data_IF_419874551136
#
_entry.id   IF_419874551136
#
_cell.length_a   1.000
_cell.length_b   1.000
_cell.length_c   1.000
_cell.angle_alpha   90.00
_cell.angle_beta   90.00
_cell.angle_gamma   90.00
#
_symmetry.space_group_name_H-M   'P 1'
#
loop_
_entity.id
_entity.type
_entity.pdbx_description
1 polymer ?
#
# COMPACT_ATOMS: atom_id res chain seq x y z
N UNK A 1 -9.27 -14.91 -0.37
CA UNK A 1 -8.09 -14.84 -0.66
C UNK A 1 -7.85 -14.35 0.65
N UNK A 2 -6.42 -14.33 1.67
CA UNK A 2 -5.73 -13.44 2.26
C UNK A 2 -4.87 -12.67 1.60
N UNK A 3 -5.18 -11.57 1.06
CA UNK A 3 -3.69 -10.67 0.43
C UNK A 3 -2.60 -10.91 1.31
N UNK A 4 -1.63 -11.33 0.55
CA UNK A 4 0.08 -11.03 0.99
C UNK A 4 0.41 -9.50 0.77
N UNK A 5 1.06 -9.12 1.88
CA UNK A 5 2.08 -8.32 2.00
C UNK A 5 3.59 -8.71 2.02
N UNK A 6 4.54 -8.33 1.38
CA UNK A 6 5.62 -8.96 1.61
C UNK A 6 6.70 -7.82 1.35
N UNK A 7 7.47 -7.79 2.19
CA UNK A 7 8.53 -6.77 2.11
C UNK A 7 10.04 -7.03 1.20
N UNK A 8 10.39 -6.41 0.39
CA UNK A 8 11.82 -6.28 -0.79
C UNK A 8 12.77 -5.79 0.35
N UNK A 9 13.67 -6.75 1.47
CA UNK A 9 14.62 -6.30 1.68
C UNK A 9 15.85 -6.72 1.06
N UNK A 10 16.29 -5.47 0.38
CA UNK A 10 17.54 -5.67 -0.30
C UNK A 10 18.18 -5.65 -0.21
N UNK A 11 18.94 -7.08 0.28
CA UNK A 11 20.13 -7.60 0.65
C UNK A 11 20.94 -7.61 -1.41
N UNK A 12 22.13 -6.95 -1.19
CA UNK A 12 22.83 -6.93 -2.18
C UNK A 12 23.80 -7.93 -1.91
N UNK A 13 23.45 -9.21 -3.20
CA UNK A 13 24.01 -9.95 -3.26
C UNK A 13 24.39 -10.34 -4.35
N UNK A 14 25.18 -10.73 -4.81
CA UNK A 14 26.08 -11.11 -6.33
C UNK A 14 25.33 -11.66 -6.87
N UNK A 15 25.24 -11.31 -8.58
CA UNK A 15 24.49 -12.31 -9.59
C UNK A 15 24.61 -13.73 -9.77
N UNK A 16 23.15 -14.29 -9.49
CA UNK A 16 23.32 -15.87 -9.70
C UNK A 16 21.85 -15.74 -10.62
N UNK A 17 22.05 -16.37 -11.93
CA UNK A 17 21.28 -16.42 -13.30
C UNK A 17 20.10 -17.05 -12.76
N UNK A 18 19.22 -16.33 -12.15
CA UNK A 18 17.85 -17.13 -11.74
C UNK A 18 16.84 -17.49 -13.10
N UNK A 19 16.04 -18.04 -13.49
CA UNK A 19 15.11 -18.17 -14.28
C UNK A 19 14.11 -16.97 -14.01
N UNK A 20 14.10 -16.12 -15.53
CA UNK A 20 13.00 -15.39 -14.63
C UNK A 20 11.41 -16.01 -14.48
N UNK A 21 11.13 -16.36 -13.77
CA UNK A 21 9.80 -16.57 -13.19
C UNK A 21 8.79 -15.16 -13.86
N UNK A 22 8.17 -15.69 -14.38
CA UNK A 22 6.95 -14.76 -14.41
C UNK A 22 6.36 -13.98 -13.99
N UNK A 23 7.72 -12.74 -13.87
CA UNK A 23 6.73 -11.56 -12.41
C UNK A 23 5.24 -10.98 -13.06
N UNK A 24 4.65 -11.43 -12.49
CA UNK A 24 3.81 -10.66 -12.78
C UNK A 24 3.75 -8.91 -12.66
N UNK A 25 3.14 -7.97 -13.85
CA UNK A 25 3.92 -7.29 -13.80
C UNK A 25 3.13 -5.98 -12.78
N UNK A 26 3.45 -4.85 -11.80
CA UNK A 26 3.31 -4.19 -11.15
C UNK A 26 2.16 -3.37 -11.36
N UNK A 27 0.76 -3.15 -11.23
CA UNK A 27 0.26 -2.17 -11.80
C UNK A 27 0.82 -0.65 -10.98
N UNK A 28 0.93 0.43 -11.61
CA UNK A 28 1.36 1.75 -11.02
C UNK A 28 -0.09 2.00 -10.76
N UNK A 29 0.35 3.26 -9.25
CA UNK A 29 -0.92 3.86 -8.91
C UNK A 29 -1.78 4.83 -9.84
N UNK A 30 -1.16 5.16 -11.12
CA UNK A 30 -2.36 5.99 -12.17
C UNK A 30 -3.40 5.33 -12.44
N UNK A 31 -3.12 3.78 -12.86
CA UNK A 31 -4.38 2.61 -12.80
C UNK A 31 -4.64 2.12 -12.06
N UNK A 32 -5.06 2.84 -10.45
CA UNK A 32 -5.58 2.07 -9.38
C UNK A 32 -7.42 2.58 -9.84
N UNK A 33 -8.25 1.60 -9.87
CA UNK A 33 -9.34 2.07 -10.02
C UNK A 33 -9.88 1.42 -8.60
N UNK A 34 -11.73 1.88 -8.93
CA UNK A 34 -12.10 2.02 -7.76
C UNK A 34 -12.79 0.42 -7.33
N UNK A 35 -12.89 -0.12 -6.03
CA UNK A 35 -13.45 -1.68 -6.10
C UNK A 35 -12.31 -2.68 -5.99
N UNK A 36 -12.32 -3.84 -5.20
CA UNK A 36 -11.22 -5.29 -5.85
C UNK A 36 -10.37 -5.19 -6.58
N UNK A 37 -9.55 -5.75 -6.61
CA UNK A 37 -8.62 -5.33 -7.34
C UNK A 37 -7.87 -7.10 -7.60
N UNK A 38 -7.59 -7.95 -8.63
CA UNK A 38 -6.18 -8.60 -8.57
C UNK A 38 -5.23 -8.39 -8.99
N UNK A 39 -4.50 -7.55 -8.99
CA UNK A 39 -3.34 -6.76 -9.21
C UNK A 39 -2.08 -6.87 -7.77
N UNK A 40 -1.01 -6.70 -8.56
CA UNK A 40 0.17 -6.61 -8.05
C UNK A 40 0.23 -4.83 -7.72
N UNK A 41 0.70 -4.45 -6.42
CA UNK A 41 1.38 -3.31 -6.62
C UNK A 41 2.62 -3.08 -5.79
N UNK A 42 3.24 -2.44 -6.27
CA UNK A 42 4.91 -2.20 -5.98
C UNK A 42 5.10 -0.74 -5.26
N UNK A 43 4.81 -0.60 -4.01
CA UNK A 43 5.72 0.76 -3.44
C UNK A 43 6.32 1.22 -2.21
N UNK A 44 7.05 1.99 -2.45
CA UNK A 44 7.91 2.73 -0.98
C UNK A 44 6.73 3.17 0.07
N UNK A 45 6.88 3.07 1.41
CA UNK A 45 6.21 3.41 2.20
C UNK A 45 6.81 4.67 2.67
N UNK A 46 6.10 5.59 2.36
CA UNK A 46 6.75 7.28 3.33
C UNK A 46 6.39 7.49 4.36
N UNK A 47 5.50 7.28 4.93
CA UNK A 47 4.77 7.68 6.11
C UNK A 47 3.77 7.05 6.60
N UNK A 48 3.85 6.58 7.80
CA UNK A 48 2.20 5.75 8.54
C UNK A 48 2.00 6.63 9.94
N UNK A 49 0.58 6.46 10.07
CA UNK A 49 0.09 7.24 11.23
C UNK A 49 -1.77 6.56 11.34
N UNK A 50 -1.70 6.90 12.76
CA UNK A 50 -3.06 6.07 12.95
C UNK A 50 -4.17 7.50 12.85
N UNK A 51 -5.19 7.17 12.51
CA UNK A 51 -6.44 7.43 11.95
C UNK A 51 -7.20 7.43 13.26
N UNK A 52 -7.83 8.11 13.84
CA UNK A 52 -8.59 8.32 15.29
C UNK A 52 -10.32 9.17 15.00
N UNK A 53 -10.76 8.40 15.77
CA UNK A 53 -12.12 9.77 15.75
C UNK A 53 -11.78 11.00 16.15
N UNK A 54 -12.03 11.92 15.93
CA UNK A 54 -11.93 13.52 16.49
C UNK A 54 -12.33 13.02 17.81
N UNK A 55 -13.74 12.83 18.25
CA UNK A 55 -14.61 13.14 19.16
C UNK A 55 -14.10 11.69 19.81
N UNK A 56 -14.47 10.96 19.46
CA UNK A 56 -14.87 9.62 20.79
C UNK A 56 -12.77 8.89 21.02
N UNK A 57 -11.66 9.26 20.06
CA UNK A 57 -10.47 8.91 20.16
C UNK A 57 -10.11 7.62 19.88
N UNK A 58 -11.10 6.58 19.28
CA UNK A 58 -11.20 5.79 18.81
C UNK A 58 -10.36 5.09 17.49
N UNK A 59 -9.69 4.68 17.24
CA UNK A 59 -8.66 4.21 16.65
C UNK A 59 -9.73 3.52 15.20
N UNK A 60 -9.96 4.29 14.13
CA UNK A 60 -10.43 4.09 13.02
C UNK A 60 -9.35 2.88 12.46
N UNK A 61 -7.87 3.06 12.07
CA UNK A 61 -7.11 2.50 11.35
C UNK A 61 -5.99 3.40 11.39
N UNK A 62 -4.89 2.77 10.31
CA UNK A 62 -3.69 3.41 10.15
C UNK A 62 -3.51 3.84 8.71
N UNK A 63 -3.57 5.19 8.65
CA UNK A 63 -3.38 5.54 7.11
C UNK A 63 -1.37 5.60 7.07
N UNK A 64 -1.59 5.60 5.19
CA UNK A 64 -0.47 5.76 5.46
C UNK A 64 0.03 6.70 3.75
N UNK A 65 1.02 7.00 3.51
CA UNK A 65 1.44 8.01 2.48
C UNK A 65 2.18 6.91 1.58
N UNK A 66 2.32 5.79 0.42
CA UNK A 66 3.34 5.13 -0.61
C UNK A 66 3.61 6.51 -1.96
N UNK A 67 4.44 5.96 -2.09
CA UNK A 67 5.15 6.14 -3.41
C UNK A 67 5.14 5.11 -4.36
N UNK A 68 5.03 5.18 -5.71
CA UNK A 68 5.46 4.11 -6.68
C UNK A 68 6.46 4.45 -7.72
N UNK A 69 6.73 3.54 -8.44
CA UNK A 69 8.17 3.69 -9.26
C UNK A 69 8.34 4.73 -9.99
N UNK A 70 7.28 5.40 -10.12
CA UNK A 70 6.81 6.63 -11.18
C UNK A 70 6.55 7.75 -10.81
N UNK A 71 6.65 7.63 -9.08
CA UNK A 71 6.77 9.11 -8.44
C UNK A 71 5.58 9.07 -8.14
N UNK A 72 4.56 8.48 -8.41
CA UNK A 72 2.86 8.79 -8.13
C UNK A 72 2.43 8.67 -6.80
N UNK A 73 2.24 9.57 -5.72
CA UNK A 73 1.71 9.49 -4.78
C UNK A 73 0.27 8.93 -4.19
N UNK A 74 0.14 8.09 -3.48
CA UNK A 74 -1.30 7.96 -3.20
C UNK A 74 -1.53 7.58 -1.42
N UNK A 75 -2.42 7.59 -1.21
CA UNK A 75 -2.85 7.39 0.62
C UNK A 75 -3.47 5.84 0.55
N UNK A 76 -2.93 5.14 1.84
CA UNK A 76 -2.81 3.73 1.91
C UNK A 76 -3.61 3.79 3.25
N UNK A 77 -4.55 2.74 3.49
CA UNK A 77 -5.25 2.56 4.52
C UNK A 77 -5.42 1.03 5.02
N UNK A 78 -5.37 1.13 6.30
CA UNK A 78 -5.16 -0.29 6.83
C UNK A 78 -6.46 -0.29 8.19
N UNK A 79 -7.74 -0.93 7.94
CA UNK A 79 -8.85 -0.53 9.07
C UNK A 79 -8.37 -1.05 10.39
N UNK A 80 -8.84 -0.91 11.33
CA UNK A 80 -8.50 -0.79 12.69
C UNK A 80 -8.32 -2.27 13.43
N UNK A 81 -9.30 -2.74 13.18
CA UNK A 81 -9.21 -4.62 13.36
C UNK A 81 -8.22 -5.35 12.31
N UNK A 82 -7.56 -4.69 11.41
CA UNK A 82 -6.41 -5.49 11.07
C UNK A 82 -4.89 -4.60 10.94
N UNK A 83 -5.06 -3.96 12.23
CA UNK A 83 -3.64 -2.93 12.51
C UNK A 83 -2.69 -4.25 13.22
N UNK A 84 -1.89 -3.67 12.81
CA UNK A 84 -0.46 -5.00 13.87
C UNK A 84 -0.41 -6.60 12.62
N UNK A 85 -1.63 -6.79 11.67
CA UNK A 85 -1.59 -7.75 10.65
C UNK A 85 -0.26 -7.58 10.06
N UNK A 86 0.40 -6.12 9.75
CA UNK A 86 1.18 -5.83 8.48
C UNK A 86 2.89 -5.06 9.37
N UNK A 87 3.55 -5.91 9.56
CA UNK A 87 4.69 -5.08 9.57
C UNK A 87 4.97 -4.21 8.95
N UNK A 88 5.05 -3.19 9.03
CA UNK A 88 5.23 -2.02 7.94
C UNK A 88 6.14 -0.86 8.86
N UNK A 89 7.08 -0.75 7.79
CA UNK A 89 8.23 0.07 8.38
C UNK A 89 8.08 1.14 7.49
N UNK A 90 8.16 2.77 7.87
CA UNK A 90 8.06 3.60 6.59
C UNK A 90 9.82 3.78 5.91
N UNK A 91 10.09 4.07 4.56
CA UNK A 91 11.61 4.03 3.83
C UNK A 91 11.29 2.80 2.83
N UNK A 92 10.98 1.62 3.66
CA UNK A 92 10.56 0.08 2.90
C UNK A 92 9.71 -0.23 1.87
N UNK A 93 10.00 -0.96 0.80
CA UNK A 93 9.36 -1.29 -0.31
C UNK A 93 9.18 -2.50 0.18
N UNK A 94 7.88 -2.82 -0.02
CA UNK A 94 6.90 -3.48 -0.70
C UNK A 94 5.97 -4.06 -1.69
N UNK A 95 5.34 -5.40 -1.85
CA UNK A 95 4.82 -5.88 -2.90
C UNK A 95 3.55 -6.45 -2.26
N UNK A 96 2.58 -6.12 -2.46
CA UNK A 96 0.94 -6.04 -1.95
C UNK A 96 0.15 -6.94 -3.06
N UNK A 97 -0.10 -7.76 -2.96
CA UNK A 97 -1.07 -8.77 -3.89
C UNK A 97 -2.58 -8.51 -3.63
N UNK A 98 -3.29 -8.23 -4.10
CA UNK A 98 -4.28 -8.05 -3.83
C UNK A 98 -4.81 -6.61 -3.07
N UNK A 99 -5.68 -5.86 -3.77
CA UNK A 99 -6.34 -4.80 -2.97
C UNK A 99 -7.80 -4.17 -3.28
N UNK A 100 -8.21 -3.18 -2.63
CA UNK A 100 -9.32 -2.49 -2.83
C UNK A 100 -9.29 -0.91 -3.01
N UNK A 101 -9.28 -0.67 -4.03
CA UNK A 101 -9.24 1.05 -4.36
C UNK A 101 -10.54 1.47 -3.64
N UNK A 102 -10.79 2.61 -2.41
CA UNK A 102 -11.79 2.99 -1.71
C UNK A 102 -11.99 4.36 -2.59
N UNK A 103 -13.16 4.99 -2.32
CA UNK A 103 -12.59 6.70 -3.22
C UNK A 103 -11.96 7.64 -2.23
N UNK A 104 -11.11 8.27 -2.84
CA UNK A 104 -10.45 9.13 -1.55
C UNK A 104 -11.25 10.07 -1.20
N UNK A 105 -11.67 10.29 0.43
CA UNK A 105 -12.55 11.76 0.48
C UNK A 105 -11.41 12.69 0.37
N UNK A 106 -11.92 13.87 0.31
CA UNK A 106 -11.42 15.22 -0.33
C UNK A 106 -10.91 16.15 1.05
N UNK A 107 -11.82 15.80 2.03
CA UNK A 107 -11.32 16.11 3.69
C UNK A 107 -10.13 15.41 4.08
N UNK A 108 -9.27 15.81 4.43
CA UNK A 108 -8.14 14.94 5.04
C UNK A 108 -7.47 13.81 3.41
N UNK A 109 -7.43 14.83 2.67
CA UNK A 109 -6.76 14.15 1.39
C UNK A 109 -4.80 14.29 1.79
N UNK A 110 -4.12 13.78 1.59
CA UNK A 110 -2.82 13.92 1.77
C UNK A 110 -1.79 14.09 0.14
N UNK A 111 -2.42 12.97 -0.78
CA UNK A 111 -2.14 12.86 -2.32
C UNK A 111 -3.24 13.23 -2.79
N UNK A 112 -3.08 13.87 -4.23
CA UNK A 112 -3.75 13.98 -5.51
C UNK A 112 -4.32 12.94 -6.60
N UNK A 113 -4.74 12.22 -5.51
CA UNK A 113 -5.37 10.77 -5.99
C UNK A 113 -6.20 10.53 -5.65
N UNK A 114 -7.50 9.91 -6.76
CA UNK A 114 -9.13 9.71 -6.76
C UNK A 114 -9.62 8.40 -6.25
N UNK A 115 -8.83 7.65 -5.61
CA UNK A 115 -8.67 6.18 -4.98
C UNK A 115 -7.27 6.30 -3.69
N UNK A 116 -7.74 5.33 -2.83
CA UNK A 116 -7.08 5.07 -1.60
C UNK A 116 -7.03 3.91 -1.54
N UNK A 117 -5.69 2.91 -1.52
CA UNK A 117 -4.93 1.74 -1.14
C UNK A 117 -5.64 1.75 -0.17
N UNK A 118 -6.61 0.25 -0.12
CA UNK A 118 -7.08 0.33 1.55
C UNK A 118 -6.43 -1.24 0.88
N UNK A 119 -6.15 -1.97 2.41
CA UNK A 119 -5.46 -3.00 2.39
C UNK A 119 -6.48 -4.22 3.28
N UNK A 120 -6.55 -4.90 1.81
CA UNK A 120 -7.50 -6.25 2.57
C UNK A 120 -7.36 -7.58 3.37
#
# INVERSE_FOLDING_TARGET
>A
MNPAVSSAVVKNAAAANLPAAHVEPALFFRDVTLGPREAVLRFRLIHLWEARNPNTRTLIGQEMLLIDEEGTAIQGFVPAGRVGNFELIAGSVYRLNNFFGSRNKVQYQVADHIAIISFS
#
